data_IF_716548828086
#
_entry.id   IF_716548828086
#
_cell.length_a   1.000
_cell.length_b   1.000
_cell.length_c   1.000
_cell.angle_alpha   90.00
_cell.angle_beta   90.00
_cell.angle_gamma   90.00
#
_symmetry.space_group_name_H-M   'P 1'
#
loop_
_entity.id
_entity.type
_entity.pdbx_description
1 polymer ?
#
# COMPACT_ATOMS: atom_id res chain seq x y z
N UNK A 1 -13.90 6.29 -8.22
CA UNK A 1 -13.89 5.46 -7.00
C UNK A 1 -12.83 4.55 -7.40
N UNK A 2 -11.64 4.51 -7.41
CA UNK A 2 -10.59 3.51 -8.18
C UNK A 2 -9.72 3.23 -6.63
N UNK A 3 -10.41 1.42 -6.20
CA UNK A 3 -10.27 0.92 -5.59
C UNK A 3 -8.66 -0.17 -5.59
N UNK A 4 -7.76 0.46 -5.49
CA UNK A 4 -6.40 0.02 -4.94
C UNK A 4 -5.81 -0.91 -4.23
N UNK A 5 -6.00 -2.28 -4.28
CA UNK A 5 -4.95 -3.41 -3.61
C UNK A 5 -3.86 -2.67 -2.73
N UNK A 6 -3.57 -2.63 -1.91
CA UNK A 6 -2.24 -2.31 -1.34
C UNK A 6 -1.89 -3.58 0.00
N UNK A 7 -0.47 -4.13 -1.00
CA UNK A 7 -0.02 -5.30 -0.18
C UNK A 7 1.24 -5.01 0.73
N UNK A 8 1.11 -5.47 1.64
CA UNK A 8 1.89 -5.20 2.73
C UNK A 8 2.94 -6.49 3.68
N UNK A 9 3.80 -6.12 3.23
CA UNK A 9 4.92 -7.37 3.54
C UNK A 9 4.66 -7.77 5.85
N UNK A 10 4.40 -8.90 5.93
CA UNK A 10 4.45 -8.80 7.22
C UNK A 10 4.86 -10.11 7.88
N UNK A 11 5.14 -10.92 6.94
CA UNK A 11 5.89 -12.53 7.35
C UNK A 11 6.98 -13.04 6.66
N UNK A 12 8.19 -13.67 7.16
CA UNK A 12 8.82 -13.87 6.24
C UNK A 12 9.54 -15.54 6.60
N UNK A 13 9.38 -16.40 5.75
CA UNK A 13 10.07 -17.79 6.31
C UNK A 13 11.30 -17.92 6.83
N UNK A 14 11.58 -18.88 7.38
CA UNK A 14 13.13 -19.32 8.02
C UNK A 14 13.36 -20.68 7.75
N UNK A 15 14.50 -20.95 7.49
CA UNK A 15 14.75 -22.65 7.21
C UNK A 15 15.14 -22.90 8.56
N UNK A 16 15.20 -23.78 9.42
CA UNK A 16 14.60 -25.28 8.82
C UNK A 16 13.15 -25.48 9.35
N UNK A 17 12.27 -25.93 8.18
CA UNK A 17 10.89 -26.43 8.39
C UNK A 17 10.11 -25.07 8.23
N UNK A 18 8.65 -25.12 8.89
CA UNK A 18 7.63 -24.31 9.01
C UNK A 18 7.90 -23.23 10.15
N UNK A 19 8.96 -22.40 9.82
CA UNK A 19 9.29 -21.19 10.88
C UNK A 19 9.02 -19.98 10.24
N UNK A 20 8.23 -19.40 11.01
CA UNK A 20 8.24 -17.72 10.25
C UNK A 20 9.10 -16.62 11.40
N UNK A 21 9.12 -15.73 10.89
CA UNK A 21 9.77 -14.04 11.62
C UNK A 21 8.86 -13.45 11.45
N UNK A 22 8.55 -12.14 12.17
CA UNK A 22 7.86 -10.72 11.49
C UNK A 22 8.99 -10.00 10.49
N UNK A 23 8.75 -9.73 9.55
CA UNK A 23 9.40 -8.99 8.13
C UNK A 23 9.61 -7.36 9.00
N UNK A 24 8.92 -6.84 9.41
CA UNK A 24 9.21 -5.53 10.06
C UNK A 24 10.17 -5.44 11.69
N UNK A 25 9.72 -6.23 12.58
CA UNK A 25 10.36 -6.30 13.47
C UNK A 25 11.18 -7.47 13.70
N UNK A 26 12.24 -7.55 14.21
CA UNK A 26 13.01 -8.63 15.12
C UNK A 26 12.28 -9.17 16.67
N UNK A 27 11.79 -9.82 15.47
CA UNK A 27 10.90 -10.72 16.54
C UNK A 27 11.04 -12.48 16.88
N UNK A 28 10.44 -12.68 17.97
CA UNK A 28 10.50 -14.02 18.02
C UNK A 28 10.13 -15.07 16.67
N UNK A 29 10.65 -16.18 16.56
CA UNK A 29 10.67 -17.19 15.47
C UNK A 29 9.36 -17.84 15.77
N UNK A 30 8.40 -17.81 15.43
CA UNK A 30 6.78 -18.67 15.23
C UNK A 30 7.12 -19.40 14.81
N UNK A 31 6.49 -21.03 15.70
CA UNK A 31 7.22 -22.14 14.81
C UNK A 31 5.33 -22.79 14.06
N UNK A 32 4.79 -22.21 13.77
CA UNK A 32 4.27 -22.42 13.31
C UNK A 32 3.45 -21.50 12.31
N UNK A 33 2.73 -21.32 11.02
CA UNK A 33 2.39 -20.36 9.54
C UNK A 33 1.05 -19.56 10.50
N UNK A 34 0.14 -20.38 11.67
CA UNK A 34 -0.95 -19.96 12.18
C UNK A 34 -0.72 -18.88 13.38
N UNK A 35 0.69 -18.99 14.01
CA UNK A 35 1.25 -18.67 14.80
C UNK A 35 1.38 -17.04 14.60
N UNK A 36 2.15 -17.10 13.61
CA UNK A 36 2.59 -15.96 12.77
C UNK A 36 1.71 -14.69 12.20
N UNK A 37 0.26 -15.41 11.74
CA UNK A 37 -0.86 -14.88 11.64
C UNK A 37 -1.96 -14.78 12.23
N UNK A 38 -1.81 -15.36 13.67
CA UNK A 38 -2.55 -14.98 14.52
C UNK A 38 -1.73 -13.30 15.13
N UNK A 39 -0.38 -13.20 15.18
CA UNK A 39 0.39 -12.36 16.21
C UNK A 39 -0.02 -11.68 14.77
N UNK A 40 0.48 -11.09 13.35
CA UNK A 40 -0.08 -10.26 12.79
C UNK A 40 -1.35 -9.33 12.73
N UNK A 41 -2.52 -10.24 12.95
CA UNK A 41 -3.76 -10.02 13.15
C UNK A 41 -4.05 -8.89 14.55
N UNK A 42 -2.98 -9.64 15.58
CA UNK A 42 -3.30 -8.92 16.94
C UNK A 42 -2.75 -7.63 16.48
N UNK A 43 -1.27 -7.57 15.92
CA UNK A 43 -0.63 -6.27 15.50
C UNK A 43 -1.48 -5.59 15.03
N UNK A 44 -2.39 -5.69 13.54
CA UNK A 44 -2.81 -4.75 13.16
C UNK A 44 -4.38 -4.55 13.70
N UNK A 45 -4.30 -4.59 14.98
CA UNK A 45 -5.72 -4.56 15.82
C UNK A 45 -7.10 -5.00 15.10
N UNK A 46 -7.21 -5.88 14.57
CA UNK A 46 -7.87 -6.88 13.41
C UNK A 46 -8.39 -6.24 12.51
N UNK A 47 -7.82 -5.13 12.15
CA UNK A 47 -7.95 -5.02 10.77
C UNK A 47 -7.42 -5.41 9.62
N UNK A 48 -6.39 -6.25 9.23
CA UNK A 48 -6.10 -7.28 8.29
C UNK A 48 -6.90 -8.49 8.22
N UNK A 49 -7.62 -8.67 7.52
CA UNK A 49 -8.89 -9.87 7.15
C UNK A 49 -8.06 -10.92 6.74
N UNK A 50 -7.31 -10.29 4.74
CA UNK A 50 -6.90 -10.64 4.22
C UNK A 50 -5.30 -11.23 4.03
N UNK A 51 -4.57 -12.17 3.91
CA UNK A 51 -3.43 -12.68 3.35
C UNK A 51 -2.99 -13.11 2.46
N UNK A 52 -1.88 -12.58 1.38
CA UNK A 52 -1.38 -13.56 0.27
C UNK A 52 -0.27 -14.19 0.47
N UNK A 53 -0.06 -14.96 0.32
CA UNK A 53 0.99 -16.34 0.83
C UNK A 53 1.75 -16.36 -0.51
N UNK A 54 3.15 -15.59 -0.59
CA UNK A 54 3.92 -16.46 -1.55
C UNK A 54 4.85 -17.69 -1.10
N UNK A 55 4.58 -18.86 -1.60
CA UNK A 55 4.76 -19.78 -1.71
C UNK A 55 6.49 -20.33 -1.87
N UNK A 56 6.75 -19.62 -3.09
CA UNK A 56 8.20 -19.80 -3.42
C UNK A 56 8.81 -18.97 -3.13
N UNK A 57 8.73 -17.70 -2.01
CA UNK A 57 10.10 -16.65 -1.41
C UNK A 57 9.82 -16.78 0.29
N UNK A 58 8.31 -17.66 0.60
CA UNK A 58 8.07 -17.61 1.65
C UNK A 58 7.51 -16.49 2.32
N UNK A 59 7.06 -15.98 2.13
CA UNK A 59 7.15 -14.31 2.36
C UNK A 59 5.25 -14.63 2.28
N UNK A 60 4.62 -14.02 3.23
CA UNK A 60 3.42 -13.49 3.62
C UNK A 60 2.77 -12.12 3.32
N UNK A 61 2.36 -11.46 2.78
CA UNK A 61 1.76 -10.04 2.28
C UNK A 61 0.15 -10.01 3.21
N UNK A 62 -0.15 -8.73 3.61
CA UNK A 62 -1.33 -8.31 4.08
C UNK A 62 -1.88 -7.43 3.22
N UNK A 63 -3.14 -8.00 2.81
CA UNK A 63 -3.88 -7.05 1.46
C UNK A 63 -5.18 -6.24 2.00
N UNK A 64 -4.91 -4.85 1.86
CA UNK A 64 -5.68 -3.57 2.24
C UNK A 64 -6.42 -2.82 1.05
N UNK A 65 -7.48 -2.97 1.19
CA UNK A 65 -8.12 -2.32 -0.07
C UNK A 65 -7.96 -0.88 0.50
N UNK A 66 -7.41 0.32 -0.14
CA UNK A 66 -7.61 1.87 0.26
C UNK A 66 -8.89 2.30 -1.16
N UNK A 67 -9.60 2.65 -0.81
CA UNK A 67 -10.36 3.82 -1.44
C UNK A 67 -9.42 4.97 -1.66
N UNK A 68 -9.14 5.48 -2.76
CA UNK A 68 -7.87 6.72 -3.49
C UNK A 68 -9.35 7.77 -2.65
N UNK A 69 -8.87 8.95 -2.36
CA UNK A 69 -10.05 10.13 -2.82
C UNK A 69 -9.75 10.57 -4.17
N UNK A 70 -10.93 10.79 -4.84
CA UNK A 70 -10.74 11.11 -6.22
C UNK A 70 -9.70 11.69 -6.86
N UNK A 71 -9.30 11.71 -7.86
CA UNK A 71 -7.60 13.06 -8.13
C UNK A 71 -8.74 14.18 -8.40
N UNK A 72 -8.04 15.30 -7.57
CA UNK A 72 -8.90 16.58 -8.21
C UNK A 72 -8.99 17.04 -9.03
N UNK A 73 -10.23 17.07 -9.44
CA UNK A 73 -10.93 17.55 -10.71
C UNK A 73 -9.93 17.99 -12.17
N UNK A 74 -9.37 17.77 -13.22
CA UNK A 74 -8.32 18.46 -13.90
C UNK A 74 -9.19 19.66 -13.81
N UNK A 75 -7.81 21.00 -13.79
CA UNK A 75 -8.33 22.40 -13.80
C UNK A 75 -9.05 22.91 -15.27
N UNK A 76 -10.28 23.74 -14.89
CA UNK A 76 -11.57 23.78 -15.40
C UNK A 76 -10.63 24.64 -16.70
N UNK A 77 -11.01 24.41 -17.73
CA UNK A 77 -10.30 25.06 -19.13
C UNK A 77 -10.48 26.67 -18.54
N UNK A 78 -9.34 27.40 -18.66
CA UNK A 78 -9.74 29.28 -18.46
C UNK A 78 -10.12 29.23 -19.55
N UNK A 79 -11.19 30.07 -20.08
CA UNK A 79 -11.49 30.43 -22.05
C UNK A 79 -11.14 32.22 -21.83
N UNK A 80 -10.49 32.67 -22.62
CA UNK A 80 -10.43 33.90 -23.17
C UNK A 80 -11.44 34.45 -23.33
N UNK A 81 -11.73 35.62 -23.21
CA UNK A 81 -12.85 36.06 -23.99
C UNK A 81 -13.03 36.04 -25.18
N UNK A 82 -12.30 35.49 -26.11
CA UNK A 82 -12.07 34.99 -27.28
C UNK A 82 -12.35 33.35 -27.57
N UNK A 83 -12.69 32.94 -26.29
CA UNK A 83 -12.99 31.60 -26.40
C UNK A 83 -11.73 30.71 -26.56
N UNK A 84 -10.90 30.83 -27.01
CA UNK A 84 -9.26 30.46 -27.06
C UNK A 84 -9.04 29.59 -25.72
N UNK A 85 -8.54 28.13 -25.56
CA UNK A 85 -8.61 27.11 -24.40
C UNK A 85 -6.99 27.67 -23.65
N UNK A 86 -6.99 28.37 -22.80
CA UNK A 86 -5.22 29.04 -22.56
C UNK A 86 -4.79 27.98 -21.54
N UNK A 87 -4.83 26.79 -21.95
CA UNK A 87 -3.72 25.95 -21.06
C UNK A 87 -2.44 26.89 -20.54
N UNK A 88 -1.97 27.07 -19.31
CA UNK A 88 -0.80 26.88 -19.50
C UNK A 88 -0.21 28.67 -19.32
N UNK A 89 -0.17 29.23 -18.96
CA UNK A 89 0.31 30.49 -18.62
C UNK A 89 1.90 30.43 -17.91
N UNK A 90 2.95 30.17 -18.37
CA UNK A 90 4.16 30.30 -17.64
C UNK A 90 3.96 31.60 -16.79
N UNK A 91 4.31 31.18 -15.53
CA UNK A 91 4.16 32.26 -14.66
C UNK A 91 5.43 33.37 -14.58
N UNK A 92 5.23 34.81 -15.28
CA UNK A 92 6.34 35.36 -16.04
C UNK A 92 7.09 35.76 -14.31
N UNK A 93 7.06 35.51 -13.55
CA UNK A 93 7.62 35.90 -12.16
C UNK A 93 8.42 34.69 -11.04
N UNK A 94 8.94 33.82 -12.21
CA UNK A 94 10.12 33.47 -11.39
C UNK A 94 11.55 34.42 -11.81
N UNK A 95 12.05 34.38 -11.02
CA UNK A 95 13.65 34.90 -11.08
C UNK A 95 13.34 36.49 -10.98
N UNK A 96 13.56 37.48 -9.19
CA UNK A 96 14.79 37.54 -8.92
C UNK A 96 14.35 37.24 -7.08
#
# INVERSE_FOLDING_TARGET
METKEVKQLVLKRVPPGDQWTDANKESEVFPSLTDGLEYSFQQSGGKTTEFHLSSFKGEIFSVHTEELPDAPPPPKPRYSMYGEEVDEQPSMWNEK
#
